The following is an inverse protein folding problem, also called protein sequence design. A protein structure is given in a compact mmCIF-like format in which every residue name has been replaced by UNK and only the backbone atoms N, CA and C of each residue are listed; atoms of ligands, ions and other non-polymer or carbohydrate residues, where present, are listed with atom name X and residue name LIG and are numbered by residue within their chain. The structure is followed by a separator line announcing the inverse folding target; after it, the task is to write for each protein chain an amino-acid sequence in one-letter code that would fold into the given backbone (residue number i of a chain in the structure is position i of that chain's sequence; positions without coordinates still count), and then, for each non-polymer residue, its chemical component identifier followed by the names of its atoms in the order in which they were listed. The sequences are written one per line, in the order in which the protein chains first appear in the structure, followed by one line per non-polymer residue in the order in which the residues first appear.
data_IF_323466100670
#
_entry.id   IF_323466100670
#
_cell.length_a   1.000
_cell.length_b   1.000
_cell.length_c   1.000
_cell.angle_alpha   90.00
_cell.angle_beta   90.00
_cell.angle_gamma   90.00
#
_symmetry.space_group_name_H-M   'P 1'
#
loop_
_entity.id
_entity.type
_entity.pdbx_description
1 polymer ?
#
# COMPACT_ATOMS: atom_id res chain seq x y z
N UNK A 1 64.23 8.21 -39.62
CA UNK A 1 63.10 8.78 -39.81
C UNK A 1 62.17 7.79 -39.16
N UNK A 2 62.53 7.58 -37.89
CA UNK A 2 61.31 7.12 -37.00
C UNK A 2 59.63 7.32 -37.00
N UNK A 3 58.75 6.84 -37.33
CA UNK A 3 57.09 7.44 -37.78
C UNK A 3 57.14 5.97 -36.02
N UNK A 4 56.51 6.87 -35.42
CA UNK A 4 55.97 6.45 -34.14
C UNK A 4 54.48 5.91 -34.32
N UNK A 5 54.88 4.94 -34.31
CA UNK A 5 53.21 4.38 -34.06
C UNK A 5 51.92 4.73 -32.97
N UNK A 6 50.70 5.13 -32.96
CA UNK A 6 49.74 5.37 -32.28
C UNK A 6 49.30 4.12 -31.35
N UNK A 7 49.39 4.41 -30.20
CA UNK A 7 48.53 3.08 -29.80
C UNK A 7 47.19 3.19 -29.55
N UNK A 8 46.29 2.74 -29.90
CA UNK A 8 44.83 3.01 -29.89
C UNK A 8 45.13 2.08 -28.52
N UNK A 9 44.15 3.13 -27.36
CA UNK A 9 43.85 1.96 -26.15
C UNK A 9 42.49 1.15 -26.85
N UNK A 10 42.35 -0.37 -26.46
CA UNK A 10 41.49 -1.24 -27.05
C UNK A 10 40.83 -0.34 -25.81
N UNK A 11 39.43 -0.51 -25.98
CA UNK A 11 38.38 -0.19 -25.03
C UNK A 11 37.89 -1.81 -24.50
N UNK A 12 38.97 -2.35 -23.07
CA UNK A 12 38.56 -3.82 -22.72
C UNK A 12 37.02 -3.84 -22.21
N UNK A 13 36.74 -4.81 -22.85
CA UNK A 13 35.13 -5.64 -22.45
C UNK A 13 34.92 -5.28 -21.26
N UNK A 14 33.93 -4.81 -20.81
CA UNK A 14 33.79 -4.73 -19.41
C UNK A 14 33.28 -6.34 -18.92
N UNK A 15 34.35 -6.53 -18.17
CA UNK A 15 33.97 -7.81 -16.88
C UNK A 15 32.73 -8.05 -17.06
N UNK A 16 31.59 -8.90 -17.40
CA UNK A 16 30.46 -9.18 -16.74
C UNK A 16 30.36 -9.95 -15.25
N UNK A 17 29.62 -8.25 -14.26
CA UNK A 17 29.57 -8.78 -13.05
C UNK A 17 28.65 -9.85 -13.00
N UNK A 18 28.93 -11.42 -12.46
CA UNK A 18 27.79 -12.32 -12.16
C UNK A 18 27.35 -12.15 -11.06
N UNK A 19 27.65 -11.33 -9.85
CA UNK A 19 26.80 -11.17 -8.81
C UNK A 19 26.46 -10.03 -9.07
N UNK A 20 26.39 -9.42 -9.22
CA UNK A 20 25.36 -8.14 -9.64
C UNK A 20 24.19 -8.64 -10.66
N UNK A 21 24.84 -9.71 -11.64
CA UNK A 21 23.68 -10.02 -12.18
C UNK A 21 22.49 -10.62 -11.52
N UNK A 22 23.44 -11.90 -10.59
CA UNK A 22 22.44 -12.57 -9.73
C UNK A 22 21.74 -11.86 -8.87
N UNK A 23 22.28 -10.95 -8.09
CA UNK A 23 21.33 -9.99 -7.13
C UNK A 23 20.33 -9.11 -8.04
N UNK A 24 20.30 -9.04 -9.56
CA UNK A 24 19.14 -7.95 -9.63
C UNK A 24 18.26 -9.14 -10.65
N UNK A 25 18.72 -10.31 -11.28
CA UNK A 25 18.06 -11.71 -11.69
C UNK A 25 16.73 -11.86 -10.24
N UNK A 26 17.29 -12.39 -9.44
CA UNK A 26 16.93 -12.76 -8.02
C UNK A 26 16.21 -12.43 -7.00
N UNK A 27 16.63 -11.11 -7.25
CA UNK A 27 15.89 -10.36 -5.69
C UNK A 27 14.48 -9.65 -6.24
N UNK A 28 13.64 -10.45 -5.30
CA UNK A 28 12.54 -9.75 -4.97
C UNK A 28 11.92 -8.70 -5.24
N UNK A 29 12.65 -7.61 -4.66
CA UNK A 29 12.73 -6.41 -4.43
C UNK A 29 12.92 -5.68 -5.75
N UNK A 30 13.89 -6.19 -6.15
CA UNK A 30 14.28 -5.67 -7.89
C UNK A 30 13.00 -6.00 -8.94
N UNK A 31 13.02 -7.69 -8.77
CA UNK A 31 11.67 -7.63 -9.63
C UNK A 31 10.29 -6.82 -9.72
N UNK A 32 9.86 -6.73 -8.31
CA UNK A 32 9.19 -5.73 -7.99
C UNK A 32 9.15 -4.48 -8.52
N UNK A 33 10.44 -3.32 -8.22
CA UNK A 33 10.38 -2.35 -8.46
C UNK A 33 10.39 -2.23 -10.09
N UNK A 34 10.90 -3.08 -10.97
CA UNK A 34 10.47 -3.42 -11.98
C UNK A 34 9.53 -3.14 -12.63
N UNK A 35 8.61 -4.33 -12.09
CA UNK A 35 6.90 -4.51 -12.12
C UNK A 35 6.45 -3.16 -11.79
N UNK A 36 6.54 -2.48 -11.23
CA UNK A 36 6.19 -1.14 -10.64
C UNK A 36 6.41 -0.10 -11.65
N UNK A 37 7.65 0.34 -11.98
CA UNK A 37 7.95 0.77 -13.13
C UNK A 37 7.57 1.11 -14.28
N UNK A 38 7.26 -0.93 -15.19
CA UNK A 38 6.72 -0.86 -15.60
C UNK A 38 4.89 -0.50 -15.74
N UNK A 39 4.43 -0.91 -14.76
CA UNK A 39 2.81 -0.30 -14.62
C UNK A 39 2.59 1.41 -14.56
N UNK A 40 3.96 1.81 -14.00
CA UNK A 40 3.76 3.65 -13.96
C UNK A 40 4.07 4.20 -15.69
N UNK A 41 5.18 3.44 -16.10
CA UNK A 41 4.67 3.73 -17.78
C UNK A 41 3.62 3.45 -18.51
N UNK A 42 2.85 2.59 -18.17
CA UNK A 42 1.81 1.88 -19.16
C UNK A 42 0.54 3.01 -18.35
N UNK A 43 0.93 3.63 -16.95
CA UNK A 43 -0.31 4.41 -17.28
C UNK A 43 0.10 5.75 -17.74
N UNK A 44 1.62 6.37 -18.03
CA UNK A 44 1.73 7.32 -18.42
C UNK A 44 1.83 7.59 -19.67
N UNK A 45 1.52 6.15 -20.59
CA UNK A 45 1.31 5.95 -21.94
C UNK A 45 -0.25 6.25 -22.56
N UNK A 46 -0.77 5.46 -21.59
CA UNK A 46 -2.00 5.91 -21.23
C UNK A 46 -2.98 7.48 -21.44
N UNK A 47 -2.59 7.72 -20.51
CA UNK A 47 -2.49 9.22 -20.35
C UNK A 47 -2.59 9.93 -21.81
N UNK A 48 -1.11 9.88 -21.98
CA UNK A 48 -0.60 10.30 -23.46
C UNK A 48 -1.52 9.86 -24.34
N UNK A 49 -1.99 9.01 -24.38
CA UNK A 49 -2.83 8.50 -25.66
C UNK A 49 -4.06 9.07 -25.22
N UNK A 50 -4.86 9.52 -24.12
CA UNK A 50 -5.95 10.12 -23.98
C UNK A 50 -6.15 11.29 -24.46
N UNK A 51 -4.98 11.74 -23.96
CA UNK A 51 -4.54 13.67 -24.19
C UNK A 51 -4.72 13.61 -25.85
N UNK A 52 -3.75 12.79 -26.64
CA UNK A 52 -3.55 13.25 -28.10
C UNK A 52 -5.16 12.28 -28.74
N UNK A 53 -6.22 11.62 -28.05
CA UNK A 53 -7.45 11.65 -28.53
C UNK A 53 -8.42 12.72 -28.23
N UNK A 54 -8.29 13.55 -27.07
CA UNK A 54 -9.18 14.38 -26.68
C UNK A 54 -8.68 15.60 -27.85
N UNK A 55 -7.35 15.66 -28.18
CA UNK A 55 -7.07 16.94 -29.48
C UNK A 55 -7.82 16.60 -30.61
N UNK A 56 -7.69 14.98 -30.82
CA UNK A 56 -8.17 14.68 -31.93
C UNK A 56 -9.72 14.46 -32.27
N UNK A 57 -10.33 14.22 -30.90
CA UNK A 57 -12.00 14.70 -31.09
C UNK A 57 -12.18 16.16 -31.03
N UNK A 58 -11.49 17.04 -30.58
CA UNK A 58 -11.82 18.40 -30.43
C UNK A 58 -11.93 19.06 -31.66
N UNK A 59 -11.21 18.55 -32.88
CA UNK A 59 -11.36 19.47 -34.02
C UNK A 59 -12.49 18.62 -35.02
N UNK A 60 -12.99 17.71 -34.55
CA UNK A 60 -14.05 17.05 -35.23
C UNK A 60 -15.21 17.07 -35.15
N UNK A 61 -15.12 17.55 -32.90
CA UNK A 61 -16.36 18.16 -32.58
C UNK A 61 -16.55 19.72 -33.43
N UNK A 62 -15.82 20.02 -33.20
CA UNK A 62 -16.22 21.70 -33.86
C UNK A 62 -16.61 21.94 -35.39
N UNK A 63 -15.99 20.55 -36.06
CA UNK A 63 -16.47 21.14 -38.04
C UNK A 63 -18.26 20.19 -37.57
N UNK A 64 -18.33 19.40 -36.71
CA UNK A 64 -19.88 18.87 -36.65
C UNK A 64 -20.74 19.78 -35.99
N UNK A 65 -20.55 20.84 -34.46
CA UNK A 65 -21.04 21.82 -34.26
C UNK A 65 -21.33 23.03 -35.22
N UNK A 66 -20.57 23.37 -36.41
CA UNK A 66 -20.83 24.76 -37.12
C UNK A 66 -21.78 24.02 -38.58
N UNK A 67 -21.17 22.48 -38.93
CA UNK A 67 -22.68 22.01 -39.53
C UNK A 67 -24.23 21.72 -39.02
N UNK A 68 -24.42 21.99 -38.12
CA UNK A 68 -25.43 21.44 -37.06
C UNK A 68 -26.45 22.91 -36.74
N UNK A 69 -25.65 24.16 -36.88
CA UNK A 69 -26.21 25.34 -36.21
C UNK A 69 -26.54 26.32 -37.66
N UNK A 70 -27.25 25.48 -38.98
CA UNK A 70 -27.95 25.97 -40.08
C UNK A 70 -29.40 25.71 -39.96
N UNK A 71 -29.15 24.41 -39.65
CA UNK A 71 -30.87 23.39 -39.89
C UNK A 71 -31.52 23.48 -38.34
N UNK A 72 -32.36 24.45 -38.40
CA UNK A 72 -34.06 24.21 -37.71
C UNK A 72 -34.01 23.89 -36.33
N UNK A 73 -34.96 24.86 -35.81
CA UNK A 73 -36.27 24.39 -35.51
C UNK A 73 -36.19 24.37 -33.73
N UNK A 74 -37.72 24.90 -33.52
CA UNK A 74 -38.67 25.17 -32.50
C UNK A 74 -38.70 24.09 -31.70
N UNK A 75 -39.41 23.99 -30.15
CA UNK A 75 -40.27 23.72 -29.35
C UNK A 75 -40.23 21.89 -29.55
N UNK A 76 -40.00 21.41 -28.09
CA UNK A 76 -40.10 20.78 -27.07
C UNK A 76 -40.14 20.94 -25.71
N UNK A 77 -41.25 20.49 -25.07
CA UNK A 77 -41.67 20.60 -23.82
C UNK A 77 -40.29 19.49 -23.06
N UNK A 78 -38.73 19.99 -22.88
CA UNK A 78 -38.05 19.36 -21.99
C UNK A 78 -37.75 19.75 -20.87
N UNK A 79 -37.63 18.69 -19.57
CA UNK A 79 -36.96 19.21 -18.71
C UNK A 79 -35.81 19.83 -18.50
N UNK A 80 -35.30 20.80 -17.38
CA UNK A 80 -34.25 21.42 -17.78
C UNK A 80 -32.67 20.20 -17.15
N UNK A 81 -31.99 19.97 -18.76
CA UNK A 81 -31.13 19.13 -18.94
C UNK A 81 -30.72 18.94 -17.35
N UNK A 82 -30.39 18.08 -17.09
CA UNK A 82 -29.69 17.88 -15.48
C UNK A 82 -28.45 17.79 -15.73
N UNK A 83 -27.64 19.04 -15.14
CA UNK A 83 -26.27 19.52 -15.81
C UNK A 83 -25.59 18.52 -15.17
N UNK A 84 -24.85 17.22 -16.03
CA UNK A 84 -24.30 16.60 -15.92
C UNK A 84 -23.16 17.20 -15.70
N UNK A 85 -22.50 16.25 -14.48
CA UNK A 85 -21.35 17.54 -13.93
C UNK A 85 -20.35 16.66 -14.94
N UNK A 86 -19.33 17.56 -15.14
CA UNK A 86 -18.35 17.36 -16.07
C UNK A 86 -17.74 16.23 -15.72
N UNK A 87 -16.64 15.85 -16.69
CA UNK A 87 -15.88 14.53 -16.49
C UNK A 87 -14.57 14.94 -15.18
N UNK A 88 -14.23 16.30 -15.52
CA UNK A 88 -13.57 16.74 -14.50
C UNK A 88 -14.28 17.00 -12.82
N UNK A 89 -14.90 17.46 -13.00
CA UNK A 89 -16.04 17.31 -11.74
C UNK A 89 -15.93 16.10 -10.51
N UNK A 90 -16.91 14.92 -11.94
CA UNK A 90 -17.16 14.00 -11.65
C UNK A 90 -15.79 12.50 -10.89
N UNK A 91 -14.55 13.35 -11.32
CA UNK A 91 -12.82 12.73 -11.27
C UNK A 91 -12.15 13.42 -10.15
N UNK A 92 -12.88 14.50 -9.74
CA UNK A 92 -12.46 15.29 -8.58
C UNK A 92 -13.46 14.38 -7.32
N UNK A 93 -14.57 14.75 -7.17
CA UNK A 93 -15.64 13.85 -6.61
C UNK A 93 -14.94 12.67 -5.95
N UNK A 94 -14.62 11.66 -7.10
CA UNK A 94 -14.05 10.12 -6.95
C UNK A 94 -12.82 10.32 -6.36
N UNK A 95 -11.77 11.00 -6.56
CA UNK A 95 -10.54 11.16 -5.67
C UNK A 95 -10.60 11.63 -4.58
N UNK A 96 -11.38 12.61 -3.80
CA UNK A 96 -11.88 13.13 -2.59
C UNK A 96 -12.62 11.91 -1.67
N UNK A 97 -13.29 11.19 -2.24
CA UNK A 97 -14.06 9.87 -2.17
C UNK A 97 -12.72 8.61 -1.74
N UNK A 98 -11.96 8.20 -2.40
CA UNK A 98 -10.82 7.65 -2.45
C UNK A 98 -9.80 7.92 -0.85
N UNK A 99 -9.49 9.30 -1.08
CA UNK A 99 -8.81 9.60 -0.14
C UNK A 99 -9.17 9.62 1.41
N UNK A 100 -10.87 10.01 1.33
CA UNK A 100 -11.52 9.73 2.76
C UNK A 100 -11.21 8.46 2.91
N UNK A 101 -11.53 7.33 2.12
CA UNK A 101 -11.60 5.85 2.78
C UNK A 101 -10.01 5.56 2.55
N UNK A 102 -9.03 6.06 2.15
CA UNK A 102 -7.34 5.68 2.52
C UNK A 102 -7.58 6.36 3.86
N UNK A 103 -8.11 6.99 4.31
CA UNK A 103 -7.50 7.82 5.59
C UNK A 103 -8.00 6.93 6.74
N UNK A 104 -9.62 6.72 6.18
CA UNK A 104 -9.79 6.00 7.28
C UNK A 104 -9.91 4.21 7.53
N UNK A 105 -8.84 3.96 6.29
CA UNK A 105 -8.58 2.62 6.28
C UNK A 105 -7.30 2.82 7.03
N UNK A 106 -6.75 4.08 7.07
CA UNK A 106 -5.11 3.93 7.90
C UNK A 106 -5.46 4.61 9.39
N UNK A 107 -6.60 5.05 9.55
CA UNK A 107 -7.14 5.01 11.18
C UNK A 107 -7.25 3.88 11.94
N UNK A 108 -8.34 3.34 11.53
CA UNK A 108 -8.75 1.99 11.38
C UNK A 108 -7.37 0.43 11.91
N UNK A 109 -6.18 0.73 10.78
CA UNK A 109 -5.25 -0.10 11.14
C UNK A 109 -4.12 0.35 12.31
N UNK A 110 -3.88 1.48 12.30
CA UNK A 110 -3.36 2.18 13.84
C UNK A 110 -3.95 2.12 14.81
N UNK A 111 -5.46 1.78 14.73
CA UNK A 111 -5.95 1.64 16.08
C UNK A 111 -5.69 0.12 16.61
N UNK A 112 -5.67 -0.77 15.14
CA UNK A 112 -6.03 -2.35 15.23
C UNK A 112 -4.24 -2.58 16.31
N UNK A 113 -3.82 -1.80 15.71
CA UNK A 113 -2.03 -1.75 16.20
C UNK A 113 -2.30 -1.82 17.58
N UNK A 114 -2.60 -0.39 17.92
CA UNK A 114 -2.74 -0.29 19.40
C UNK A 114 -3.35 -1.35 19.91
N UNK A 115 -4.67 -1.55 19.75
CA UNK A 115 -4.96 -2.45 20.71
C UNK A 115 -4.05 -3.98 20.43
N UNK A 116 -3.65 -4.20 19.54
CA UNK A 116 -2.84 -5.15 19.37
C UNK A 116 -1.41 -4.95 20.57
N UNK A 117 -1.30 -4.36 20.62
CA UNK A 117 -0.02 -3.92 21.57
C UNK A 117 0.21 -3.56 22.73
N UNK A 118 -1.32 -3.34 23.56
CA UNK A 118 -1.96 -3.23 24.41
C UNK A 118 -2.13 -4.68 25.26
N UNK A 119 -2.92 -5.35 24.43
CA UNK A 119 -3.23 -6.72 24.66
C UNK A 119 -1.74 -7.58 24.71
N UNK A 120 -0.53 -7.47 24.11
CA UNK A 120 0.55 -8.04 24.29
C UNK A 120 1.17 -7.49 25.47
N UNK A 121 1.23 -6.37 25.51
CA UNK A 121 1.76 -5.57 26.90
C UNK A 121 1.53 -5.97 28.18
N UNK A 122 -0.03 -6.06 28.18
CA UNK A 122 -0.99 -6.68 29.10
C UNK A 122 -1.08 -8.44 29.31
N UNK A 123 -0.32 -8.94 28.98
CA UNK A 123 -0.10 -10.51 28.86
C UNK A 123 1.18 -10.76 29.21
N UNK A 124 2.18 -10.09 28.22
CA UNK A 124 3.52 -10.37 29.21
C UNK A 124 3.69 -9.20 30.79
N UNK A 125 2.68 -8.20 31.25
CA UNK A 125 2.75 -8.11 32.34
C UNK A 125 2.17 -9.34 33.27
N UNK A 126 0.93 -9.54 33.17
CA UNK A 126 0.46 -10.53 33.75
C UNK A 126 1.12 -12.32 33.94
N UNK A 127 2.11 -12.62 32.46
CA UNK A 127 3.42 -13.38 33.08
C UNK A 127 4.47 -13.32 33.89
N UNK A 128 5.09 -12.11 33.73
CA UNK A 128 6.10 -11.57 34.46
C UNK A 128 5.47 -11.47 35.97
N UNK A 129 4.52 -11.15 35.93
CA UNK A 129 3.96 -11.07 37.67
C UNK A 129 3.72 -13.11 38.32
N UNK A 130 3.02 -13.78 37.24
CA UNK A 130 3.16 -14.82 37.60
C UNK A 130 4.35 -15.72 37.65
N UNK A 131 5.65 -15.21 36.73
CA UNK A 131 6.53 -16.01 37.15
C UNK A 131 7.23 -15.44 38.34
N UNK A 132 7.09 -13.96 38.56
CA UNK A 132 7.87 -13.51 40.17
C UNK A 132 7.10 -14.59 41.19
N UNK A 133 5.57 -14.89 41.41
CA UNK A 133 5.05 -15.30 42.06
C UNK A 133 5.50 -16.66 42.30
N UNK A 134 5.95 -17.58 41.60
CA UNK A 134 6.04 -18.76 40.98
C UNK A 134 7.70 -19.29 41.67
N UNK A 135 8.66 -17.95 41.12
CA UNK A 135 9.82 -18.35 41.72
C UNK A 135 10.57 -17.87 42.41
N UNK A 136 9.41 -17.16 43.57
CA UNK A 136 10.11 -16.32 44.55
C UNK A 136 10.29 -17.69 45.55
N UNK A 137 11.26 -17.73 46.32
CA UNK A 137 11.88 -18.45 47.52
C UNK A 137 12.19 -17.96 48.62
N UNK A 138 12.23 -18.85 49.70
CA UNK A 138 12.55 -18.65 50.76
C UNK A 138 13.80 -18.40 51.26
N UNK A 139 14.46 -17.64 52.54
CA UNK A 139 15.86 -17.54 52.76
C UNK A 139 17.32 -19.14 52.70
N UNK A 140 15.79 -20.36 52.49
CA UNK A 140 16.32 -21.18 53.00
C UNK A 140 15.91 -21.93 51.43
N UNK A 141 15.84 -21.40 50.50
CA UNK A 141 15.74 -21.82 49.03
C UNK A 141 14.68 -22.70 48.66
N UNK A 142 13.82 -22.82 49.96
CA UNK A 142 12.34 -23.48 49.39
C UNK A 142 11.55 -22.77 48.60
N UNK A 143 10.66 -23.24 47.78
CA UNK A 143 9.38 -22.39 47.52
C UNK A 143 8.52 -21.73 48.20
N UNK A 144 8.30 -20.00 48.10
CA UNK A 144 7.12 -19.84 48.93
C UNK A 144 5.59 -20.51 48.23
N UNK A 145 5.28 -20.98 49.09
CA UNK A 145 3.75 -21.53 48.86
C UNK A 145 2.49 -20.70 48.70
N UNK A 146 2.49 -19.74 49.43
CA UNK A 146 1.12 -18.49 49.15
C UNK A 146 0.98 -18.35 47.72
N UNK A 147 2.22 -18.03 47.06
CA UNK A 147 1.49 -17.23 45.61
C UNK A 147 1.42 -18.60 44.62
N UNK A 148 2.11 -19.73 45.05
CA UNK A 148 2.00 -20.49 44.04
C UNK A 148 0.16 -21.72 44.31
N UNK A 149 -0.35 -21.98 45.40
CA UNK A 149 -1.65 -22.10 45.63
C UNK A 149 -2.33 -20.92 45.28
N UNK A 150 -2.64 -19.51 45.15
CA UNK A 150 -3.35 -18.54 44.66
C UNK A 150 -3.27 -19.08 43.02
N UNK A 151 -2.28 -18.94 42.36
CA UNK A 151 -2.26 -19.55 40.93
C UNK A 151 -2.94 -20.79 41.00
N UNK A 152 -2.58 -22.13 42.00
CA UNK A 152 -3.32 -23.26 41.52
C UNK A 152 -4.88 -23.07 42.10
N UNK A 153 -5.06 -22.33 42.87
CA UNK A 153 -6.74 -22.39 43.63
C UNK A 153 -7.30 -21.82 41.44
N UNK A 154 -6.71 -20.08 41.24
CA UNK A 154 -7.09 -19.85 40.09
C UNK A 154 -7.42 -20.19 38.64
N UNK A 155 -6.04 -21.84 38.69
CA UNK A 155 -6.45 -22.18 37.51
C UNK A 155 -7.80 -23.57 38.08
N UNK A 156 -8.19 -23.73 38.90
CA UNK A 156 -9.07 -25.07 39.00
C UNK A 156 -10.38 -23.99 39.17
N UNK A 157 -10.85 -22.53 39.38
CA UNK A 157 -11.51 -22.28 39.55
C UNK A 157 -12.22 -21.70 37.91
N UNK A 158 -10.98 -21.67 36.75
CA UNK A 158 -10.94 -21.43 35.60
C UNK A 158 -11.52 -22.86 34.99
N UNK A 159 -10.84 -23.50 34.98
CA UNK A 159 -11.38 -24.79 35.12
C UNK A 159 -13.24 -25.19 34.87
N UNK A 160 -13.43 -25.24 36.30
CA UNK A 160 -15.18 -25.44 36.65
C UNK A 160 -15.54 -24.63 36.25
N UNK A 161 -15.34 -23.02 35.73
CA UNK A 161 -16.14 -22.30 34.91
C UNK A 161 -16.08 -22.95 33.54
N UNK A 162 -15.49 -23.54 32.97
CA UNK A 162 -15.23 -23.61 31.72
C UNK A 162 -15.59 -25.24 31.19
N UNK A 163 -16.03 -25.55 31.83
CA UNK A 163 -16.29 -27.15 32.19
C UNK A 163 -18.13 -27.29 32.37
N UNK A 164 -18.90 -26.11 33.14
CA UNK A 164 -20.08 -25.85 33.19
C UNK A 164 -20.58 -25.08 31.65
#
# INVERSE_FOLDING_TARGET
MESQGQHHEGKGKRNFNKKKWRETQYSHKERVSEWESKRKEAVKRKYRKMLKKDESTSSVQTTYQLYNAEEGNVNGYSEPPRQRLSEFQRAKLEYERIQGLKEEARLEREQKIKEREIAIMKSKQMRLERIKKLTQKTKKGQPVMKGRIEILLQKIQKQVVNDS
#
